data_IF_773987783430
#
_entry.id   IF_773987783430
#
_cell.length_a   1.000
_cell.length_b   1.000
_cell.length_c   1.000
_cell.angle_alpha   90.00
_cell.angle_beta   90.00
_cell.angle_gamma   90.00
#
_symmetry.space_group_name_H-M   'P 1'
#
loop_
_entity.id
_entity.type
_entity.pdbx_description
1 polymer ?
#
# COMPACT_ATOMS: atom_id res chain seq x y z
N UNK A 1 -13.02 -9.88 -22.39
CA UNK A 1 -13.71 -11.39 -21.73
C UNK A 1 -14.04 -10.87 -20.78
N UNK A 2 -15.41 -10.70 -20.72
CA UNK A 2 -16.18 -10.74 -19.42
C UNK A 2 -16.36 -11.92 -18.08
N UNK A 3 -15.72 -11.08 -17.18
CA UNK A 3 -15.73 -12.74 -15.80
C UNK A 3 -17.61 -13.05 -15.88
N UNK A 4 -17.73 -14.15 -15.94
CA UNK A 4 -19.09 -14.57 -15.76
C UNK A 4 -19.28 -15.28 -14.08
N UNK A 5 -20.12 -14.53 -13.42
CA UNK A 5 -20.23 -14.64 -12.00
C UNK A 5 -21.26 -15.83 -12.30
N UNK A 6 -21.24 -16.63 -10.80
CA UNK A 6 -21.70 -18.10 -10.88
C UNK A 6 -23.09 -17.78 -10.44
N UNK A 7 -24.31 -18.33 -10.84
CA UNK A 7 -25.75 -18.42 -10.17
C UNK A 7 -25.77 -17.78 -8.85
N UNK A 8 -26.85 -16.66 -8.92
CA UNK A 8 -27.00 -16.18 -7.80
C UNK A 8 -26.65 -15.21 -7.25
N UNK A 9 -25.04 -14.66 -7.95
CA UNK A 9 -24.44 -13.77 -7.52
C UNK A 9 -24.23 -12.77 -8.50
N UNK A 10 -24.54 -11.32 -7.97
CA UNK A 10 -24.75 -9.92 -8.69
C UNK A 10 -23.66 -9.32 -7.94
N UNK A 11 -23.19 -8.75 -9.13
CA UNK A 11 -21.97 -7.94 -9.02
C UNK A 11 -23.38 -6.28 -8.69
N UNK A 12 -23.62 -5.43 -7.52
CA UNK A 12 -23.48 -4.03 -7.26
C UNK A 12 -22.34 -3.01 -7.39
N UNK A 13 -23.05 -1.96 -7.61
CA UNK A 13 -22.34 -0.82 -7.31
C UNK A 13 -21.44 -0.41 -5.74
N UNK A 14 -20.38 0.66 -5.96
CA UNK A 14 -19.94 0.97 -4.53
C UNK A 14 -20.85 0.92 -3.80
N UNK A 15 -20.83 0.91 -2.49
CA UNK A 15 -21.27 1.09 -0.94
C UNK A 15 -21.28 2.37 -1.20
N UNK A 16 -22.42 2.90 -0.80
CA UNK A 16 -22.63 4.22 -0.30
C UNK A 16 -22.41 4.80 1.28
N UNK A 17 -24.09 3.96 1.95
CA UNK A 17 -24.01 3.91 3.14
C UNK A 17 -24.97 2.82 3.51
N UNK A 18 -25.11 2.64 4.87
CA UNK A 18 -26.01 1.49 5.63
C UNK A 18 -27.39 2.24 6.14
N UNK A 19 -28.28 1.28 5.84
CA UNK A 19 -29.39 1.68 6.37
C UNK A 19 -30.36 0.99 7.31
N UNK A 20 -30.33 0.74 8.33
CA UNK A 20 -30.66 -0.79 8.70
C UNK A 20 -30.05 -1.91 8.23
N UNK A 21 -30.74 -2.82 7.72
CA UNK A 21 -30.81 -3.84 6.67
C UNK A 21 -30.37 -3.55 5.54
N UNK A 22 -30.28 -2.57 4.96
CA UNK A 22 -30.44 -1.64 3.96
C UNK A 22 -29.03 -1.57 3.30
N UNK A 23 -28.32 -1.96 2.29
CA UNK A 23 -27.11 -1.29 1.73
C UNK A 23 -27.83 -0.41 0.78
N UNK A 24 -26.78 0.48 0.76
CA UNK A 24 -27.44 1.74 -0.61
C UNK A 24 -26.31 1.91 -1.45
N UNK A 25 -26.30 1.74 -2.39
CA UNK A 25 -25.16 2.34 -3.67
C UNK A 25 -24.89 3.60 -4.00
N UNK A 26 -23.63 4.21 -4.31
CA UNK A 26 -23.41 5.18 -4.89
C UNK A 26 -24.59 5.55 -6.38
N UNK A 27 -24.73 4.68 -7.33
CA UNK A 27 -25.96 4.65 -8.50
C UNK A 27 -27.50 4.96 -7.82
N UNK A 28 -27.60 4.67 -6.37
CA UNK A 28 -29.22 4.69 -5.97
C UNK A 28 -29.60 3.52 -6.01
N UNK A 29 -29.02 2.25 -6.17
CA UNK A 29 -29.93 1.25 -5.94
C UNK A 29 -29.27 0.96 -4.09
N UNK A 30 -30.65 0.13 -4.04
CA UNK A 30 -30.53 -0.57 -2.81
C UNK A 30 -30.62 -2.30 -2.82
N UNK A 31 -30.54 -3.11 -1.51
CA UNK A 31 -30.22 -3.94 -1.27
C UNK A 31 -30.45 -4.51 0.09
N UNK A 32 -31.06 -5.55 0.31
CA UNK A 32 -31.10 -6.14 1.86
C UNK A 32 -30.19 -7.24 2.01
N UNK A 33 -29.42 -6.78 3.22
CA UNK A 33 -28.47 -7.72 3.31
C UNK A 33 -28.54 -8.37 4.98
N UNK A 34 -27.97 -9.06 5.01
CA UNK A 34 -28.41 -10.00 6.81
C UNK A 34 -26.89 -9.80 7.06
N UNK A 35 -25.99 -9.61 6.19
CA UNK A 35 -24.24 -9.78 6.58
C UNK A 35 -23.45 -9.08 5.41
N UNK A 36 -22.58 -8.33 5.69
CA UNK A 36 -21.87 -7.79 4.95
C UNK A 36 -19.83 -7.90 5.19
N UNK A 37 -19.21 -8.66 4.50
CA UNK A 37 -18.05 -8.64 4.78
C UNK A 37 -17.28 -7.91 4.34
N UNK A 38 -16.65 -6.82 4.95
CA UNK A 38 -15.50 -5.91 4.15
C UNK A 38 -14.14 -6.69 4.12
N UNK A 39 -13.85 -6.57 2.91
CA UNK A 39 -12.52 -7.29 2.23
C UNK A 39 -11.75 -5.58 1.27
N UNK A 40 -11.84 -4.82 2.36
CA UNK A 40 -11.15 -3.40 1.97
C UNK A 40 -9.57 -3.42 2.16
N UNK A 41 -8.76 -4.69 2.38
CA UNK A 41 -7.33 -4.43 2.66
C UNK A 41 -7.27 -3.55 4.41
N UNK A 42 -6.18 -3.47 4.59
CA UNK A 42 -5.52 -2.76 5.88
C UNK A 42 -4.87 -1.41 5.84
N UNK A 43 -4.73 -0.92 6.77
CA UNK A 43 -4.36 0.28 7.09
C UNK A 43 -2.64 0.02 7.10
N UNK A 44 -1.51 0.59 7.09
CA UNK A 44 -0.50 0.53 7.76
C UNK A 44 -0.42 0.93 9.04
N UNK A 45 -0.01 0.21 10.23
CA UNK A 45 -0.31 0.66 11.79
C UNK A 45 0.63 0.11 12.59
N UNK A 46 1.56 1.05 13.31
CA UNK A 46 2.76 0.49 14.13
C UNK A 46 2.71 1.38 14.93
N UNK A 47 2.03 0.76 16.42
CA UNK A 47 1.65 1.14 17.42
C UNK A 47 3.28 1.36 18.33
N UNK A 48 4.05 0.63 17.94
CA UNK A 48 4.93 0.45 18.32
C UNK A 48 6.26 1.13 18.12
N UNK A 49 5.92 2.25 16.82
CA UNK A 49 6.57 3.41 16.30
C UNK A 49 6.43 4.66 16.96
N UNK A 50 7.06 5.71 17.03
CA UNK A 50 6.68 7.19 17.26
C UNK A 50 6.10 7.77 15.77
N UNK A 51 5.72 8.63 15.99
CA UNK A 51 4.60 9.06 14.68
C UNK A 51 5.63 9.35 13.91
N UNK A 52 6.26 10.17 14.46
CA UNK A 52 7.44 10.99 13.18
C UNK A 52 8.13 9.92 12.40
N UNK A 53 8.25 8.38 12.82
CA UNK A 53 9.16 7.41 12.33
C UNK A 53 7.92 6.40 11.49
N UNK A 54 6.64 7.10 12.05
CA UNK A 54 4.95 5.96 11.14
C UNK A 54 4.69 6.16 10.31
N UNK A 55 4.83 5.39 9.26
CA UNK A 55 4.47 5.13 8.19
C UNK A 55 2.82 5.51 7.27
N UNK A 56 2.42 6.96 6.97
CA UNK A 56 1.08 7.28 6.73
C UNK A 56 1.42 7.74 5.62
N UNK A 57 0.58 6.96 4.70
CA UNK A 57 0.26 6.96 3.37
C UNK A 57 -0.91 6.39 2.92
N UNK A 58 -1.70 6.62 2.04
CA UNK A 58 -2.44 5.91 1.15
C UNK A 58 -2.43 5.69 0.03
N UNK A 59 -0.99 6.15 0.09
CA UNK A 59 0.14 5.32 -1.77
C UNK A 59 0.25 3.94 -1.10
N UNK A 60 -0.28 3.22 -1.83
CA UNK A 60 0.44 1.75 -0.96
C UNK A 60 1.45 1.45 -2.89
N UNK A 61 1.47 1.85 -3.68
CA UNK A 61 1.99 1.68 -4.93
C UNK A 61 3.56 1.94 -4.83
N UNK A 62 3.80 3.23 -4.01
CA UNK A 62 4.92 3.95 -4.07
C UNK A 62 5.02 5.19 -2.44
N UNK A 63 5.05 4.42 -1.72
CA UNK A 63 5.04 4.77 -0.36
C UNK A 63 6.57 6.05 -0.10
N UNK A 64 5.88 7.51 0.17
CA UNK A 64 6.42 8.24 0.20
C UNK A 64 7.68 8.46 1.37
N UNK A 65 8.77 9.20 1.60
CA UNK A 65 10.04 8.86 2.11
C UNK A 65 10.22 7.40 2.56
N UNK A 66 10.64 6.76 1.70
CA UNK A 66 11.09 5.28 1.75
C UNK A 66 11.69 5.11 -0.08
N UNK A 67 13.34 5.21 0.60
CA UNK A 67 13.64 5.03 -0.61
C UNK A 67 13.85 3.46 -1.16
N UNK A 68 13.70 3.50 -2.85
CA UNK A 68 13.93 1.72 -3.27
C UNK A 68 12.49 0.98 -2.27
N UNK A 69 11.73 2.27 -2.29
CA UNK A 69 10.31 1.23 -1.15
C UNK A 69 10.90 0.53 0.20
N UNK A 70 11.59 0.77 0.77
CA UNK A 70 12.02 0.23 1.91
C UNK A 70 13.05 0.91 3.30
N UNK A 71 14.47 1.46 2.38
CA UNK A 71 14.82 2.49 3.67
C UNK A 71 14.20 3.90 4.06
N UNK A 72 13.74 4.38 5.06
CA UNK A 72 13.63 5.26 5.69
C UNK A 72 13.97 6.96 5.18
N UNK A 73 13.99 7.38 4.72
CA UNK A 73 15.24 8.70 3.83
C UNK A 73 15.52 9.85 5.07
N UNK A 74 15.00 9.74 6.57
CA UNK A 74 15.42 10.62 7.14
C UNK A 74 15.81 10.02 8.44
N UNK A 75 15.91 8.65 8.23
CA UNK A 75 16.67 7.82 9.41
C UNK A 75 16.69 6.47 8.70
N UNK A 76 18.20 5.92 7.90
CA UNK A 76 18.93 5.12 7.29
C UNK A 76 18.92 3.36 8.09
N UNK A 77 18.64 3.79 9.64
CA UNK A 77 18.08 2.87 10.52
C UNK A 77 16.78 2.02 10.61
N UNK A 78 16.57 2.58 10.19
CA UNK A 78 14.57 2.51 9.95
C UNK A 78 14.20 1.79 8.78
N UNK A 79 13.98 0.76 8.62
CA UNK A 79 13.61 -0.16 7.05
C UNK A 79 12.45 -0.92 7.57
N UNK A 80 11.20 -0.32 6.29
CA UNK A 80 9.94 -0.69 6.19
C UNK A 80 10.42 -2.05 4.83
N UNK A 81 10.14 -3.32 4.95
CA UNK A 81 9.56 -4.40 4.39
C UNK A 81 7.99 -4.84 4.21
N UNK A 82 7.79 -5.16 3.05
CA UNK A 82 6.85 -5.79 2.74
C UNK A 82 5.51 -4.14 2.24
N UNK A 83 6.18 -2.62 2.31
CA UNK A 83 5.01 -1.97 2.86
C UNK A 83 4.65 -1.71 0.80
N UNK A 84 4.98 -2.13 -0.14
CA UNK A 84 4.55 -1.83 -1.20
C UNK A 84 3.70 -3.01 -1.95
N UNK A 85 2.21 -2.61 -2.69
CA UNK A 85 0.96 -3.18 -3.05
C UNK A 85 2.01 -3.75 -4.07
N UNK A 86 2.27 -5.01 -4.69
CA UNK A 86 2.90 -5.28 -5.65
C UNK A 86 2.06 -6.66 -6.04
N UNK A 87 2.18 -6.95 -7.73
CA UNK A 87 1.62 -8.02 -8.38
C UNK A 87 2.35 -9.43 -8.07
N UNK A 88 3.62 -9.25 -8.01
CA UNK A 88 4.91 -10.51 -7.25
C UNK A 88 4.87 -9.79 -6.04
N UNK A 89 3.78 -9.90 -5.01
CA UNK A 89 4.35 -9.93 -3.76
C UNK A 89 5.47 -10.55 -2.87
N UNK A 90 5.40 -11.85 -3.17
CA UNK A 90 6.52 -12.77 -2.21
C UNK A 90 8.06 -12.21 -2.95
N UNK A 91 8.12 -12.51 -4.11
CA UNK A 91 9.40 -12.14 -4.63
C UNK A 91 9.83 -10.76 -4.33
N UNK A 92 8.86 -9.67 -4.66
CA UNK A 92 9.51 -8.28 -3.81
C UNK A 92 10.08 -8.00 -2.52
N UNK A 93 9.56 -9.11 -1.49
CA UNK A 93 9.67 -9.28 -0.34
C UNK A 93 10.68 -9.75 -0.67
N UNK A 94 11.35 -10.97 -0.69
CA UNK A 94 12.79 -11.75 -1.19
C UNK A 94 13.64 -10.50 -0.94
N UNK A 95 13.62 -9.93 -2.59
CA UNK A 95 14.51 -8.98 -2.97
C UNK A 95 14.79 -7.15 -2.05
N UNK A 96 13.61 -7.17 -1.52
CA UNK A 96 13.50 -6.70 -0.27
C UNK A 96 14.93 -6.74 1.05
N UNK A 97 13.98 -8.17 1.65
CA UNK A 97 15.26 -8.50 2.30
C UNK A 97 16.76 -8.66 1.88
N UNK A 98 16.91 -9.08 0.90
CA UNK A 98 18.30 -9.13 0.41
C UNK A 98 19.07 -8.18 0.46
N UNK A 99 18.24 -7.08 -0.05
CA UNK A 99 18.85 -5.43 -0.18
C UNK A 99 19.37 -5.08 1.24
N UNK A 100 18.34 -5.13 1.88
CA UNK A 100 18.36 -4.36 3.54
C UNK A 100 19.65 -5.39 4.14
N UNK A 101 19.69 -7.04 3.80
CA UNK A 101 20.70 -7.48 4.15
C UNK A 101 22.02 -6.93 3.99
N UNK A 102 22.37 -6.58 2.59
CA UNK A 102 23.46 -5.82 1.76
C UNK A 102 23.47 -4.31 2.75
N UNK A 103 22.59 -4.06 3.04
CA UNK A 103 23.17 -2.83 3.19
C UNK A 103 23.43 -2.39 4.99
N UNK A 104 22.78 -4.13 5.35
CA UNK A 104 23.76 -4.18 7.28
C UNK A 104 24.82 -4.52 6.73
N UNK A 105 25.15 -5.24 5.98
CA UNK A 105 26.49 -5.97 6.18
C UNK A 105 27.75 -4.46 5.23
N UNK A 106 27.14 -3.54 4.90
CA UNK A 106 27.76 -2.75 4.42
C UNK A 106 28.33 -2.89 3.16
N UNK A 107 28.02 -3.79 2.15
CA UNK A 107 28.24 -4.13 0.96
C UNK A 107 27.46 -3.42 -0.05
N UNK A 108 26.45 -2.56 -0.04
CA UNK A 108 25.57 -1.37 -0.30
C UNK A 108 25.94 0.14 0.52
N UNK A 109 26.16 0.98 -0.55
CA UNK A 109 26.54 2.10 0.17
C UNK A 109 25.21 2.89 0.00
N UNK A 110 24.54 3.77 0.96
CA UNK A 110 23.75 4.16 0.53
C UNK A 110 23.58 5.81 0.27
N UNK A 111 22.87 6.29 -0.76
CA UNK A 111 22.98 7.83 -0.98
C UNK A 111 22.61 8.48 -0.15
N UNK A 112 22.65 9.84 -0.02
CA UNK A 112 22.56 10.86 0.85
C UNK A 112 21.18 11.25 0.69
N UNK A 113 20.15 11.95 1.54
CA UNK A 113 18.52 12.05 1.69
C UNK A 113 18.65 13.01 0.65
N UNK A 114 19.50 14.12 0.39
CA UNK A 114 19.49 14.89 -0.30
C UNK A 114 19.59 14.80 -1.99
N UNK A 115 20.52 13.51 -2.02
CA UNK A 115 20.31 13.11 -3.30
C UNK A 115 19.49 12.01 -4.05
N UNK A 116 18.96 11.64 -2.81
CA UNK A 116 17.67 10.60 -3.41
C UNK A 116 16.43 11.95 -3.13
N UNK A 117 15.93 12.49 -2.76
CA UNK A 117 15.18 13.73 -2.88
C UNK A 117 15.30 14.40 -4.26
N UNK A 118 16.73 14.55 -4.95
CA UNK A 118 16.99 15.02 -6.45
C UNK A 118 16.16 13.93 -6.92
N UNK A 119 16.77 13.01 -6.99
CA UNK A 119 16.22 11.60 -7.81
C UNK A 119 14.49 11.83 -7.58
N UNK A 120 13.97 11.83 -7.04
CA UNK A 120 12.21 11.96 -6.78
C UNK A 120 11.78 12.68 -7.99
N UNK A 121 12.61 14.12 -7.63
CA UNK A 121 12.20 15.32 -8.27
C UNK A 121 12.17 15.44 -9.66
N UNK A 122 13.38 14.95 -10.42
CA UNK A 122 13.73 14.50 -11.80
C UNK A 122 13.36 13.51 -12.17
N UNK A 123 12.61 12.35 -11.59
CA UNK A 123 11.86 11.33 -12.84
C UNK A 123 10.39 12.12 -13.47
N UNK A 124 10.59 12.24 -15.03
CA UNK A 124 9.46 13.06 -15.92
C UNK A 124 8.25 12.48 -15.36
N UNK A 125 7.29 12.79 -14.25
CA UNK A 125 5.81 12.63 -14.56
C UNK A 125 5.64 13.26 -15.98
N UNK A 126 5.27 12.11 -16.82
CA UNK A 126 4.67 11.87 -18.00
C UNK A 126 3.42 11.57 -17.80
N UNK A 127 2.51 12.76 -17.48
CA UNK A 127 1.04 12.95 -17.81
C UNK A 127 0.65 12.35 -18.71
#
# INVERSE_FOLDING_TARGET
MGFKWPSGMKEVYYLDRLEGNKAIFKDGTEQEADVIILCTGYLHHFPFLNEKLSLKTHNRLYPPKLYKGVVWQDNHKLMYLGMQDQFHTFNMFDAQAWYVRDIIMNKIKLPSSDAVSYTHLTLPTKA
#
